data_IF_688293139416
#
_entry.id   IF_688293139416
#
_cell.length_a   1.000
_cell.length_b   1.000
_cell.length_c   1.000
_cell.angle_alpha   90.00
_cell.angle_beta   90.00
_cell.angle_gamma   90.00
#
_symmetry.space_group_name_H-M   'P 1'
#
loop_
_entity.id
_entity.type
_entity.pdbx_description
1 polymer ?
#
# COMPACT_ATOMS: atom_id res chain seq x y z
N UNK A 1 9.80 44.34 -18.32
CA UNK A 1 9.92 44.48 -16.97
C UNK A 1 10.94 43.78 -17.07
N UNK A 2 11.73 42.51 -17.31
CA UNK A 2 12.53 41.91 -16.98
C UNK A 2 14.20 42.38 -17.67
N UNK A 3 13.47 43.86 -18.57
CA UNK A 3 14.92 44.14 -19.07
C UNK A 3 15.52 45.25 -18.05
N UNK A 4 14.85 45.72 -17.55
CA UNK A 4 15.06 46.63 -16.22
C UNK A 4 15.94 46.34 -15.28
N UNK A 5 16.18 44.95 -14.76
CA UNK A 5 16.95 44.19 -13.51
C UNK A 5 17.72 43.77 -14.34
N UNK A 6 17.75 43.53 -15.84
CA UNK A 6 18.93 43.21 -16.06
C UNK A 6 19.58 44.35 -17.18
N UNK A 7 18.64 45.75 -16.90
CA UNK A 7 19.38 47.18 -16.84
C UNK A 7 20.85 47.61 -16.24
N UNK A 8 21.91 47.47 -16.41
CA UNK A 8 23.02 47.85 -15.58
C UNK A 8 23.77 48.88 -16.85
N UNK A 9 23.97 50.11 -16.05
CA UNK A 9 24.49 51.09 -16.67
C UNK A 9 24.08 51.60 -18.45
N UNK A 10 24.01 53.08 -18.21
CA UNK A 10 23.03 53.83 -19.04
C UNK A 10 23.52 53.72 -20.44
N UNK A 11 24.95 52.86 -20.73
CA UNK A 11 25.56 52.45 -22.22
C UNK A 11 25.27 51.34 -22.61
N UNK A 12 24.64 50.21 -22.50
CA UNK A 12 24.72 49.40 -23.27
C UNK A 12 25.55 48.46 -24.08
N UNK A 13 26.85 49.29 -24.03
CA UNK A 13 28.66 48.90 -24.37
C UNK A 13 28.61 47.29 -24.02
N UNK A 14 27.79 46.99 -23.19
CA UNK A 14 28.88 45.29 -22.30
C UNK A 14 27.24 44.61 -22.10
N UNK A 15 26.39 44.45 -22.63
CA UNK A 15 25.31 43.69 -22.67
C UNK A 15 25.82 42.24 -22.67
N UNK A 16 26.44 41.86 -24.21
CA UNK A 16 26.62 40.44 -24.08
C UNK A 16 27.81 40.14 -23.12
N UNK A 17 28.85 41.20 -22.67
CA UNK A 17 29.69 40.69 -21.69
C UNK A 17 29.11 40.08 -20.13
N UNK A 18 27.89 41.01 -20.11
CA UNK A 18 26.89 40.60 -18.82
C UNK A 18 26.30 39.14 -18.71
N UNK A 19 25.62 39.05 -20.16
CA UNK A 19 25.11 37.51 -20.42
C UNK A 19 25.76 36.53 -20.83
N UNK A 20 27.10 36.43 -21.19
CA UNK A 20 28.16 35.57 -20.64
C UNK A 20 28.37 35.25 -19.50
N UNK A 21 28.54 36.29 -18.89
CA UNK A 21 29.01 36.13 -17.42
C UNK A 21 27.84 35.36 -16.66
N UNK A 22 26.63 35.67 -16.67
CA UNK A 22 25.77 34.99 -15.94
C UNK A 22 24.96 33.97 -16.66
N UNK A 23 25.70 33.62 -17.78
CA UNK A 23 25.55 31.90 -18.38
C UNK A 23 26.72 31.16 -17.70
N UNK A 24 28.23 31.62 -17.88
CA UNK A 24 28.99 30.94 -17.22
C UNK A 24 29.10 30.63 -15.32
N UNK A 25 28.32 31.71 -14.52
CA UNK A 25 27.90 31.23 -13.11
C UNK A 25 26.89 30.17 -12.94
N UNK A 26 25.66 30.64 -14.11
CA UNK A 26 24.34 29.63 -14.07
C UNK A 26 25.27 28.23 -13.82
N UNK A 27 26.10 27.82 -15.10
CA UNK A 27 27.01 26.83 -15.77
C UNK A 27 27.55 26.17 -14.73
N UNK A 28 28.35 26.93 -13.94
CA UNK A 28 29.39 26.49 -12.92
C UNK A 28 28.54 26.21 -11.79
N UNK A 29 27.55 27.06 -11.39
CA UNK A 29 26.49 26.49 -10.40
C UNK A 29 26.03 25.26 -10.61
N UNK A 30 25.37 25.15 -11.77
CA UNK A 30 24.58 23.97 -11.95
C UNK A 30 25.50 22.41 -11.80
N UNK A 31 26.95 22.62 -12.39
CA UNK A 31 27.66 21.45 -12.27
C UNK A 31 27.92 21.27 -10.77
N UNK A 32 28.68 22.33 -10.20
CA UNK A 32 28.63 22.67 -8.15
C UNK A 32 27.62 21.48 -7.67
N UNK A 33 26.44 22.12 -7.96
CA UNK A 33 25.18 21.53 -7.79
C UNK A 33 24.91 19.78 -7.88
N UNK A 34 25.38 19.96 -8.90
CA UNK A 34 25.03 18.33 -9.78
C UNK A 34 26.27 17.28 -9.18
N UNK A 35 27.11 17.78 -8.91
CA UNK A 35 28.65 17.04 -8.08
C UNK A 35 28.09 16.46 -6.99
N UNK A 36 27.58 17.96 -6.18
CA UNK A 36 27.41 18.39 -4.10
C UNK A 36 26.30 16.60 -3.69
N UNK A 37 25.33 17.49 -5.02
CA UNK A 37 23.99 16.40 -4.80
C UNK A 37 24.18 15.14 -5.23
N UNK A 38 24.40 14.19 -4.43
CA UNK A 38 23.77 12.57 -3.96
C UNK A 38 22.75 12.78 -4.66
N UNK A 39 22.35 11.38 -5.80
CA UNK A 39 21.55 10.85 -6.43
C UNK A 39 20.96 10.38 -4.84
N UNK A 40 19.28 10.42 -4.77
CA UNK A 40 18.55 9.41 -3.99
C UNK A 40 18.94 8.02 -4.21
N UNK A 41 19.18 7.27 -3.30
CA UNK A 41 19.46 5.87 -3.24
C UNK A 41 18.01 5.17 -3.33
N UNK A 42 18.40 4.71 -4.54
CA UNK A 42 17.63 3.85 -5.18
C UNK A 42 15.91 2.82 -3.92
N UNK A 43 17.05 2.62 -2.99
CA UNK A 43 16.19 2.16 -2.02
C UNK A 43 14.97 2.55 -1.45
N UNK A 44 15.09 3.97 -1.54
CA UNK A 44 14.09 4.69 -1.17
C UNK A 44 13.02 4.48 -1.58
N UNK A 45 13.33 4.79 -3.22
CA UNK A 45 11.90 4.99 -4.24
C UNK A 45 11.54 3.39 -4.53
N UNK A 46 12.24 2.24 -3.58
CA UNK A 46 11.49 1.03 -3.93
C UNK A 46 9.74 0.48 -3.24
N UNK A 47 8.83 0.53 -4.53
CA UNK A 47 7.40 0.25 -3.66
C UNK A 47 7.14 1.76 -3.82
N UNK A 48 7.69 3.09 -4.45
CA UNK A 48 6.82 3.99 -4.68
C UNK A 48 6.40 4.52 -6.35
N UNK A 49 7.03 3.81 -7.04
CA UNK A 49 6.48 3.54 -8.32
C UNK A 49 5.85 3.15 -9.18
N UNK A 50 5.17 3.23 -9.60
CA UNK A 50 4.33 1.75 -10.76
C UNK A 50 5.10 0.81 -11.41
N UNK A 51 6.92 1.17 -11.53
CA UNK A 51 7.68 -0.60 -12.07
C UNK A 51 8.16 -1.48 -10.14
N UNK A 52 7.68 -0.50 -9.21
CA UNK A 52 8.30 -0.72 -8.15
C UNK A 52 6.97 -1.59 -7.43
N UNK A 53 5.82 -1.58 -8.00
CA UNK A 53 4.48 -1.71 -6.86
C UNK A 53 4.37 -3.42 -6.50
N UNK A 54 5.38 -4.00 -7.51
CA UNK A 54 5.55 -5.85 -6.62
C UNK A 54 6.02 -5.50 -5.70
N UNK A 55 7.60 -4.70 -5.62
CA UNK A 55 7.96 -4.74 -4.31
C UNK A 55 7.24 -3.85 -3.24
N UNK A 56 6.36 -3.40 -2.91
CA UNK A 56 5.65 -2.71 -2.18
C UNK A 56 4.49 -3.70 -1.64
N UNK A 57 3.95 -4.19 -2.12
CA UNK A 57 2.94 -5.23 -2.21
C UNK A 57 3.81 -6.54 -1.21
N UNK A 58 5.36 -7.14 -1.63
CA UNK A 58 6.07 -7.56 -0.73
C UNK A 58 5.97 -7.05 0.39
N UNK A 59 6.50 -6.24 0.58
CA UNK A 59 6.30 -5.41 1.71
C UNK A 59 5.36 -5.32 2.57
N UNK A 60 4.19 -5.07 1.98
CA UNK A 60 3.11 -4.77 2.70
C UNK A 60 2.52 -6.68 3.30
N UNK A 61 2.79 -7.19 2.50
CA UNK A 61 2.35 -8.63 2.51
C UNK A 61 3.43 -9.24 3.30
N UNK A 62 3.83 -9.01 4.33
CA UNK A 62 5.32 -9.72 5.01
C UNK A 62 6.20 -10.17 4.35
N UNK A 63 6.35 -10.09 3.22
CA UNK A 63 7.31 -10.82 2.54
C UNK A 63 6.77 -11.90 1.39
N UNK A 64 5.18 -12.08 1.61
CA UNK A 64 4.42 -13.22 1.13
C UNK A 64 4.74 -12.40 -0.86
N UNK A 65 4.20 -13.48 -1.51
CA UNK A 65 4.78 -13.30 -2.78
C UNK A 65 3.32 -12.84 -3.46
N UNK A 66 3.34 -11.60 -4.53
CA UNK A 66 1.75 -11.27 -5.01
C UNK A 66 1.06 -11.64 -5.48
N UNK A 67 -0.19 -11.50 -5.07
CA UNK A 67 -1.56 -12.07 -5.70
C UNK A 67 -2.25 -11.59 -6.95
N UNK A 68 -1.75 -11.70 -7.59
CA UNK A 68 -2.64 -11.16 -8.75
C UNK A 68 -3.89 -12.13 -9.94
N UNK A 69 -4.23 -12.98 -9.07
CA UNK A 69 -5.36 -13.56 -9.28
C UNK A 69 -6.58 -12.78 -8.86
N UNK A 70 -7.83 -12.74 -9.72
CA UNK A 70 -8.92 -11.76 -9.33
C UNK A 70 -10.06 -12.68 -8.37
N UNK A 71 -10.48 -13.03 -7.35
CA UNK A 71 -11.14 -13.18 -6.68
C UNK A 71 -12.68 -12.30 -6.55
N UNK A 72 -13.40 -13.13 -5.17
CA UNK A 72 -14.60 -12.15 -5.41
C UNK A 72 -14.74 -12.29 -4.05
N UNK A 73 -15.39 -11.39 -3.35
CA UNK A 73 -15.67 -11.33 -1.83
C UNK A 73 -16.82 -12.31 -1.48
N UNK A 74 -16.80 -12.64 -0.59
CA UNK A 74 -17.47 -13.76 0.20
C UNK A 74 -18.26 -13.51 1.36
N UNK A 75 -19.46 -13.23 1.31
CA UNK A 75 -20.56 -12.48 2.30
C UNK A 75 -21.22 -14.03 2.93
N UNK A 76 -21.69 -13.04 4.09
CA UNK A 76 -22.46 -13.93 4.58
C UNK A 76 -21.91 -15.04 5.69
N UNK A 77 -20.50 -15.09 6.21
CA UNK A 77 -19.80 -16.24 6.62
C UNK A 77 -20.42 -15.78 8.23
N UNK A 78 -20.30 -16.92 8.71
CA UNK A 78 -20.49 -17.22 10.90
C UNK A 78 -18.74 -17.22 11.32
N UNK A 79 -18.86 -16.75 12.52
CA UNK A 79 -17.30 -17.17 12.86
C UNK A 79 -16.82 -17.75 14.08
N UNK A 80 -16.15 -18.37 14.19
CA UNK A 80 -15.65 -19.01 15.20
C UNK A 80 -14.51 -19.30 16.04
N UNK A 81 -14.31 -18.58 17.15
CA UNK A 81 -13.33 -18.60 18.21
C UNK A 81 -12.52 -19.56 18.23
N UNK A 82 -10.59 -19.67 17.90
CA UNK A 82 -9.88 -20.00 18.09
C UNK A 82 -9.07 -19.20 18.62
N UNK A 83 -8.53 -19.53 19.88
CA UNK A 83 -7.33 -18.92 20.25
C UNK A 83 -5.71 -19.74 19.99
N UNK A 84 -6.09 -20.75 19.11
CA UNK A 84 -4.63 -21.46 18.92
C UNK A 84 -4.29 -19.99 17.33
N UNK A 85 -5.31 -19.43 16.70
CA UNK A 85 -4.88 -18.54 15.82
C UNK A 85 -3.93 -17.58 16.22
N UNK A 86 -3.29 -17.26 15.63
CA UNK A 86 -2.29 -15.96 16.06
C UNK A 86 -3.26 -14.48 15.71
N UNK A 87 -3.01 -14.17 16.27
CA UNK A 87 -3.57 -12.50 16.28
C UNK A 87 -3.30 -12.29 14.75
N UNK A 88 -4.30 -11.36 14.44
CA UNK A 88 -4.46 -10.83 12.66
C UNK A 88 -4.18 -11.89 11.55
N UNK A 89 -4.44 -13.14 12.06
CA UNK A 89 -4.64 -14.67 10.96
C UNK A 89 -5.74 -14.70 11.59
N UNK A 90 -6.61 -14.94 10.35
CA UNK A 90 -7.77 -16.01 9.81
C UNK A 90 -7.58 -17.43 8.90
N UNK A 91 -8.33 -18.49 9.64
CA UNK A 91 -8.51 -19.44 8.44
C UNK A 91 -9.80 -19.41 7.62
N UNK A 92 -10.24 -19.98 6.83
CA UNK A 92 -11.65 -20.33 6.18
C UNK A 92 -11.76 -21.26 5.78
N UNK A 93 -12.47 -22.18 5.26
CA UNK A 93 -13.05 -23.33 3.91
C UNK A 93 -12.61 -23.43 2.63
N UNK A 94 -11.40 -24.41 2.20
CA UNK A 94 -11.73 -24.51 0.98
C UNK A 94 -12.42 -24.11 -0.52
N UNK A 95 -13.50 -24.24 0.05
CA UNK A 95 -14.21 -23.17 -1.10
C UNK A 95 -14.25 -21.47 -0.79
N UNK A 96 -14.37 -21.10 0.66
CA UNK A 96 -14.06 -19.90 0.59
C UNK A 96 -12.74 -19.25 0.16
N UNK A 97 -11.42 -20.03 0.22
CA UNK A 97 -10.34 -19.74 -0.29
C UNK A 97 -10.56 -20.05 -1.79
N UNK A 98 -10.74 -20.96 -2.15
CA UNK A 98 -11.19 -20.79 -4.00
C UNK A 98 -11.80 -19.49 -4.28
N UNK A 99 -13.27 -19.36 -3.86
CA UNK A 99 -13.58 -18.67 -4.25
C UNK A 99 -13.17 -16.92 -4.57
N UNK A 100 -12.32 -16.66 -2.99
CA UNK A 100 -11.36 -15.37 -3.30
C UNK A 100 -10.35 -15.65 -3.87
N UNK A 101 -10.09 -16.91 -4.69
CA UNK A 101 -9.06 -17.02 -5.26
C UNK A 101 -7.60 -16.75 -4.51
N UNK A 102 -7.72 -16.61 -3.01
CA UNK A 102 -6.87 -16.75 -1.89
C UNK A 102 -5.51 -17.70 -1.74
N UNK A 103 -4.32 -17.22 -1.38
CA UNK A 103 -3.44 -18.12 -1.14
C UNK A 103 -2.83 -17.43 0.73
N UNK A 104 -2.21 -18.81 1.49
CA UNK A 104 -1.67 -18.76 2.21
C UNK A 104 -0.71 -17.39 2.78
N UNK A 105 -0.94 -16.47 3.12
CA UNK A 105 0.01 -14.90 3.06
C UNK A 105 -0.85 -14.03 2.24
N UNK A 106 -1.77 -14.20 1.67
CA UNK A 106 -2.61 -13.09 1.65
C UNK A 106 -2.71 -11.99 2.41
N UNK A 107 -3.54 -10.75 1.58
CA UNK A 107 -4.10 -9.98 3.06
C UNK A 107 -5.85 -9.99 2.62
N UNK A 108 -6.15 -10.08 3.70
CA UNK A 108 -7.78 -10.43 3.57
C UNK A 108 -8.19 -8.98 4.41
N UNK A 109 -9.12 -8.61 3.93
CA UNK A 109 -10.15 -7.82 4.08
C UNK A 109 -11.33 -8.57 5.38
N UNK A 110 -11.31 -8.31 6.48
CA UNK A 110 -12.35 -8.98 7.07
C UNK A 110 -13.19 -7.57 7.58
N UNK A 111 -14.71 -7.80 7.49
CA UNK A 111 -15.42 -6.65 7.79
C UNK A 111 -16.67 -7.61 7.98
N UNK A 112 -17.51 -6.59 9.56
CA UNK A 112 -19.05 -7.15 8.92
C UNK A 112 -19.84 -7.02 7.63
N UNK A 113 -20.56 -7.96 7.47
CA UNK A 113 -21.66 -8.28 6.04
C UNK A 113 -22.74 -7.53 6.05
N UNK A 114 -22.72 -6.49 6.65
CA UNK A 114 -23.73 -4.98 6.70
C UNK A 114 -23.29 -4.00 5.50
N UNK A 115 -24.28 -3.76 4.73
CA UNK A 115 -23.64 -2.92 3.33
C UNK A 115 -23.35 -1.58 4.14
N UNK A 116 -24.24 -0.91 5.09
CA UNK A 116 -24.13 0.46 5.57
C UNK A 116 -23.05 -0.24 7.13
N UNK A 117 -22.13 0.67 7.61
CA UNK A 117 -21.68 0.44 8.35
C UNK A 117 -20.74 -0.62 9.08
N UNK A 118 -20.59 -2.04 7.96
CA UNK A 118 -19.78 -2.96 7.99
C UNK A 118 -18.16 -2.57 7.74
N UNK A 119 -18.27 -1.74 7.01
CA UNK A 119 -16.54 -1.11 7.14
C UNK A 119 -16.24 -0.64 8.04
N UNK A 120 -17.04 -0.07 9.33
CA UNK A 120 -16.21 0.69 10.41
C UNK A 120 -16.34 -0.31 11.69
N UNK A 121 -16.63 -1.57 11.42
CA UNK A 121 -16.05 -3.22 11.95
C UNK A 121 -15.31 -3.56 11.32
N UNK A 122 -14.25 -3.68 10.44
CA UNK A 122 -13.35 -4.09 9.58
C UNK A 122 -11.60 -4.40 10.34
N UNK A 123 -11.14 -4.96 10.08
CA UNK A 123 -9.54 -5.48 9.93
C UNK A 123 -9.00 -5.84 9.19
N UNK A 124 -7.80 -5.59 8.39
CA UNK A 124 -7.17 -6.34 7.42
C UNK A 124 -6.37 -7.00 8.06
N UNK A 125 -6.34 -8.51 8.10
CA UNK A 125 -6.24 -9.67 8.75
C UNK A 125 -5.22 -10.53 7.50
N UNK A 126 -4.20 -11.55 7.89
CA UNK A 126 -3.58 -12.55 7.14
C UNK A 126 -4.04 -14.05 6.95
N UNK A 127 -4.11 -14.28 5.61
CA UNK A 127 -4.71 -15.94 5.46
C UNK A 127 -3.70 -17.05 6.08
N UNK A 128 -4.08 -17.49 6.86
CA UNK A 128 -3.02 -18.35 7.89
C UNK A 128 -3.26 -19.53 6.35
N UNK A 129 -4.49 -20.35 6.37
CA UNK A 129 -4.71 -21.71 5.58
C UNK A 129 -6.35 -22.13 5.66
N UNK A 130 -6.63 -23.19 5.31
CA UNK A 130 -7.72 -24.04 5.08
C UNK A 130 -8.03 -24.35 7.04
N UNK A 131 -9.44 -24.12 7.41
CA UNK A 131 -10.36 -25.45 8.01
C UNK A 131 -11.28 -26.25 7.91
N UNK A 132 -11.17 -27.45 8.71
CA UNK A 132 -11.98 -28.42 8.24
C UNK A 132 -13.53 -28.01 9.32
N UNK A 133 -13.96 -26.93 9.72
CA UNK A 133 -15.09 -26.76 10.63
C UNK A 133 -16.30 -26.35 9.81
N UNK A 134 -16.87 -26.49 8.50
CA UNK A 134 -17.53 -25.90 7.37
C UNK A 134 -17.51 -25.46 7.08
N UNK A 135 -18.45 -24.91 5.67
CA UNK A 135 -17.82 -24.21 4.30
C UNK A 135 -18.21 -22.96 4.54
N UNK A 136 -19.21 -22.31 5.37
CA UNK A 136 -19.64 -21.25 5.38
C UNK A 136 -18.96 -20.34 6.88
N UNK A 137 -17.84 -20.94 7.31
CA UNK A 137 -17.33 -20.26 8.45
C UNK A 137 -15.74 -19.69 8.42
N UNK A 138 -15.51 -18.97 9.30
CA UNK A 138 -13.97 -18.09 9.20
C UNK A 138 -14.06 -18.64 10.68
N UNK A 139 -12.71 -18.44 11.03
CA UNK A 139 -11.92 -19.12 12.73
C UNK A 139 -10.82 -17.83 12.45
N UNK A 140 -10.92 -17.60 13.77
CA UNK A 140 -10.16 -16.59 14.46
C UNK A 140 -9.78 -16.48 15.56
N UNK A 141 -8.74 -15.47 16.42
CA UNK A 141 -8.71 -15.58 17.85
C UNK A 141 -9.60 -14.60 18.28
N UNK A 142 -9.95 -14.31 19.33
CA UNK A 142 -11.00 -13.44 20.34
C UNK A 142 -10.60 -11.89 20.18
N UNK A 143 -8.42 -12.10 19.91
CA UNK A 143 -8.07 -10.49 20.29
C UNK A 143 -8.77 -10.25 18.42
N UNK A 144 -8.33 -10.71 17.51
CA UNK A 144 -8.80 -10.15 16.10
C UNK A 144 -9.91 -9.54 15.62
N UNK A 145 -11.32 -10.42 16.42
CA UNK A 145 -12.39 -10.30 16.60
C UNK A 145 -12.23 -8.71 17.58
N UNK A 146 -11.35 -8.73 18.72
CA UNK A 146 -11.60 -6.94 19.30
C UNK A 146 -11.20 -6.00 18.37
N UNK A 147 -10.14 -6.62 17.50
CA UNK A 147 -9.48 -5.29 17.26
C UNK A 147 -9.96 -4.75 15.81
N UNK A 148 -11.03 -5.91 15.31
CA UNK A 148 -12.02 -5.44 14.29
C UNK A 148 -13.28 -4.98 14.46
N UNK A 149 -13.80 -4.91 16.01
CA UNK A 149 -14.58 -4.16 16.98
C UNK A 149 -15.91 -4.92 16.13
N UNK A 150 -15.58 -6.55 15.76
CA UNK A 150 -17.23 -7.06 14.92
C UNK A 150 -18.30 -7.65 16.11
N UNK A 151 -19.17 -7.94 15.80
CA UNK A 151 -20.36 -7.87 16.66
C UNK A 151 -20.83 -9.38 16.78
N UNK A 152 -21.29 -10.36 17.53
CA UNK A 152 -21.83 -11.41 18.19
C UNK A 152 -22.87 -11.99 17.34
N UNK A 153 -23.65 -11.01 17.07
CA UNK A 153 -25.19 -11.70 16.36
C UNK A 153 -24.72 -11.27 14.79
N UNK A 154 -23.95 -10.83 13.94
CA UNK A 154 -23.55 -10.44 12.62
C UNK A 154 -22.16 -11.15 12.11
N UNK A 155 -22.86 -11.74 11.11
CA UNK A 155 -22.17 -12.37 9.85
C UNK A 155 -21.14 -11.71 9.48
N UNK A 156 -19.79 -12.50 8.72
CA UNK A 156 -18.88 -11.77 8.23
C UNK A 156 -18.32 -11.71 7.49
N UNK A 157 -18.21 -10.58 6.44
CA UNK A 157 -17.15 -10.67 5.15
C UNK A 157 -16.06 -10.64 4.95
N UNK A 158 -15.34 -11.42 3.79
CA UNK A 158 -14.00 -12.09 3.71
C UNK A 158 -13.72 -11.13 2.48
N UNK A 159 -12.45 -10.92 1.90
CA UNK A 159 -12.53 -10.22 0.89
C UNK A 159 -10.90 -10.47 0.52
N UNK A 160 -10.20 -10.91 -0.64
CA UNK A 160 -8.63 -10.42 -0.81
C UNK A 160 -8.45 -9.27 -1.19
N UNK A 161 -7.53 -8.51 -0.72
CA UNK A 161 -6.54 -7.43 -0.90
C UNK A 161 -5.76 -7.65 -1.97
N UNK A 162 -5.69 -7.39 -3.14
CA UNK A 162 -4.47 -7.34 -4.71
C UNK A 162 -3.21 -7.53 -3.43
#
# INVERSE_FOLDING_TARGET
>A
PLAEFVGGSVNGKYIYMRALFGMVVTAVIGIFVTFVTKKADKKHSLGLTADTLDEAMRQYKDGAEPNHDIGKPVKNLTFKIDEKIKEGYIQVSKSVMETMAARPGDLIYLSDSRWILGGLRADHVYLDGVHHKGEDVVVFSSKTKDLAYLLDDKKVMVEKML
#
